data_IF_011108170560
#
_entry.id   IF_011108170560
#
_cell.length_a   1.000
_cell.length_b   1.000
_cell.length_c   1.000
_cell.angle_alpha   90.00
_cell.angle_beta   90.00
_cell.angle_gamma   90.00
#
_symmetry.space_group_name_H-M   'P 1'
#
loop_
_entity.id
_entity.type
_entity.pdbx_description
1 polymer ?
#
# COMPACT_ATOMS: atom_id res chain seq x y z
N UNK A 1 10.55 -4.69 -8.10
CA UNK A 1 9.19 -3.72 -8.36
C UNK A 1 10.00 -1.75 -8.26
N UNK A 2 8.72 -1.79 -9.02
CA UNK A 2 9.39 -0.23 -9.25
C UNK A 2 8.28 0.94 -8.83
N UNK A 3 8.04 1.52 -7.20
CA UNK A 3 7.13 2.68 -6.92
C UNK A 3 6.88 3.91 -7.19
N UNK A 4 6.50 4.52 -7.95
CA UNK A 4 6.27 6.30 -7.95
C UNK A 4 5.55 6.70 -6.63
N UNK A 5 6.70 7.04 -5.85
CA UNK A 5 5.75 7.94 -4.68
C UNK A 5 5.80 9.22 -4.44
N UNK A 6 4.55 10.05 -4.57
CA UNK A 6 4.59 11.66 -4.67
C UNK A 6 4.96 12.15 -3.28
N UNK A 7 5.33 13.11 -2.93
CA UNK A 7 5.37 13.64 -2.13
C UNK A 7 4.95 15.46 -1.90
N UNK A 8 4.31 15.89 -1.42
CA UNK A 8 3.27 17.58 -1.50
C UNK A 8 3.41 18.12 -0.22
N UNK A 9 3.78 18.63 0.43
CA UNK A 9 3.93 19.09 2.11
C UNK A 9 3.96 18.01 2.53
N UNK A 10 3.24 17.69 3.50
CA UNK A 10 2.30 16.18 4.32
C UNK A 10 1.88 15.10 3.79
N UNK A 11 1.31 15.46 2.38
CA UNK A 11 0.57 14.40 1.98
C UNK A 11 1.37 13.84 1.36
N UNK A 12 1.42 12.56 1.25
CA UNK A 12 2.49 11.70 0.30
C UNK A 12 1.35 10.57 -0.09
N UNK A 13 1.27 10.03 -1.15
CA UNK A 13 0.68 9.17 -2.34
C UNK A 13 1.40 7.94 -2.65
N UNK A 14 1.07 7.13 -3.04
CA UNK A 14 1.77 5.87 -3.84
C UNK A 14 0.91 6.20 -5.72
N UNK A 15 1.50 7.08 -6.62
CA UNK A 15 1.31 7.72 -7.65
C UNK A 15 1.14 6.93 -8.83
N UNK A 16 1.68 5.39 -8.40
CA UNK A 16 1.97 4.22 -9.69
C UNK A 16 3.02 2.93 -8.88
N UNK A 17 2.75 2.02 -9.37
CA UNK A 17 3.28 0.42 -9.24
C UNK A 17 3.83 -0.05 -10.39
N UNK A 18 4.92 -0.64 -11.08
CA UNK A 18 5.61 -1.24 -11.75
C UNK A 18 6.16 -2.18 -11.74
N UNK A 19 5.89 -3.23 -12.08
CA UNK A 19 6.98 -4.71 -12.52
C UNK A 19 7.98 -4.08 -13.02
N UNK A 20 8.20 -3.64 -14.12
CA UNK A 20 9.08 -3.46 -15.27
C UNK A 20 9.19 -1.94 -15.32
N UNK A 21 11.06 -1.41 -15.10
CA UNK A 21 11.35 -0.45 -15.10
C UNK A 21 11.31 0.87 -16.19
N UNK A 22 11.24 0.11 -17.56
CA UNK A 22 11.12 1.18 -18.56
C UNK A 22 9.75 1.48 -18.95
N UNK A 23 8.69 0.51 -18.51
CA UNK A 23 7.02 1.02 -18.13
C UNK A 23 6.87 2.13 -16.85
N UNK A 24 7.06 2.38 -16.06
CA UNK A 24 7.63 3.23 -15.09
C UNK A 24 8.21 4.19 -15.86
N UNK A 25 9.49 4.57 -16.02
CA UNK A 25 9.59 5.69 -16.81
C UNK A 25 8.40 5.87 -18.03
N UNK A 26 8.62 5.65 -19.10
CA UNK A 26 7.10 5.41 -20.10
C UNK A 26 5.91 6.49 -19.37
N UNK A 27 5.64 6.05 -17.84
CA UNK A 27 4.82 6.51 -17.03
C UNK A 27 4.42 7.94 -16.77
N UNK A 28 5.97 8.22 -16.28
CA UNK A 28 5.83 9.08 -15.50
C UNK A 28 6.26 10.48 -16.76
N UNK A 29 6.65 10.13 -17.93
CA UNK A 29 6.42 11.33 -18.99
C UNK A 29 4.77 11.33 -19.12
N UNK A 30 3.72 10.69 -18.72
CA UNK A 30 2.62 11.09 -18.73
C UNK A 30 2.04 11.97 -17.72
N UNK A 31 2.77 12.00 -16.18
CA UNK A 31 2.61 12.84 -15.43
C UNK A 31 2.81 14.43 -15.61
N UNK A 32 1.43 14.91 -15.50
CA UNK A 32 1.66 16.49 -15.55
C UNK A 32 3.15 17.41 -14.90
N UNK A 33 3.67 17.93 -15.54
CA UNK A 33 4.53 19.07 -15.45
C UNK A 33 4.85 19.53 -13.79
N UNK A 34 3.30 20.28 -13.21
CA UNK A 34 3.02 20.43 -12.60
C UNK A 34 3.01 19.75 -11.18
N UNK A 35 3.29 18.63 -11.33
CA UNK A 35 3.10 17.34 -10.52
C UNK A 35 4.47 16.22 -10.57
N UNK A 36 5.31 16.68 -11.62
CA UNK A 36 6.69 15.81 -11.57
C UNK A 36 7.20 15.85 -10.66
N UNK A 37 7.80 17.03 -9.79
CA UNK A 37 8.60 17.32 -9.11
C UNK A 37 8.12 17.19 -7.57
N UNK A 38 7.30 16.20 -7.81
CA UNK A 38 6.77 15.54 -6.08
C UNK A 38 6.74 14.34 -6.28
N UNK A 39 6.99 13.86 -7.54
CA UNK A 39 7.79 12.05 -7.57
C UNK A 39 8.76 12.41 -7.58
N UNK A 40 8.76 10.45 -7.24
CA UNK A 40 10.16 9.72 -6.82
C UNK A 40 9.60 8.31 -7.08
N UNK A 41 11.13 8.00 -7.91
CA UNK A 41 10.64 6.18 -8.37
C UNK A 41 11.55 5.82 -6.72
N UNK A 42 11.11 4.63 -5.97
CA UNK A 42 11.83 3.82 -5.43
C UNK A 42 11.76 2.47 -5.57
N UNK A 43 12.45 1.92 -6.00
CA UNK A 43 12.87 0.68 -6.10
C UNK A 43 12.95 -0.29 -4.61
N UNK A 44 11.91 -1.31 -4.77
CA UNK A 44 11.94 -2.66 -3.97
C UNK A 44 12.34 -3.81 -4.41
N UNK A 45 13.56 -4.63 -4.41
CA UNK A 45 14.15 -5.74 -4.29
C UNK A 45 13.34 -6.80 -3.81
N UNK A 46 12.86 -7.72 -4.22
CA UNK A 46 12.69 -9.35 -3.94
C UNK A 46 10.85 -9.08 -3.86
N UNK A 47 10.28 -7.81 -4.36
CA UNK A 47 8.93 -7.72 -3.71
C UNK A 47 8.31 -8.13 -5.25
N UNK A 48 7.26 -9.65 -5.52
CA UNK A 48 6.42 -10.16 -6.48
C UNK A 48 5.07 -9.93 -6.05
N UNK A 49 4.01 -9.90 -7.54
CA UNK A 49 2.78 -9.52 -6.97
C UNK A 49 2.10 -10.89 -6.72
N UNK A 50 1.29 -11.38 -5.40
CA UNK A 50 0.45 -9.85 -5.13
C UNK A 50 1.20 -9.60 -4.11
N UNK A 51 1.74 -8.33 -3.72
CA UNK A 51 2.22 -7.72 -2.54
C UNK A 51 1.07 -6.25 -1.83
N UNK A 52 1.71 -6.06 -0.53
CA UNK A 52 1.10 -5.19 -0.31
C UNK A 52 2.07 -3.74 0.62
N UNK A 53 0.81 -2.56 0.20
CA UNK A 53 1.43 -1.38 0.63
C UNK A 53 0.56 -1.21 2.06
N UNK A 54 1.39 -0.86 3.40
CA UNK A 54 0.97 -0.47 4.51
C UNK A 54 0.96 0.61 4.89
N UNK A 55 0.15 1.43 4.81
CA UNK A 55 -0.39 3.12 5.22
C UNK A 55 -0.01 3.09 6.92
N UNK A 56 0.73 4.22 7.83
CA UNK A 56 0.37 4.46 9.14
C UNK A 56 0.57 5.78 9.15
N UNK A 57 -1.00 6.64 10.16
CA UNK A 57 -0.63 8.01 10.14
C UNK A 57 1.11 8.27 10.67
N UNK A 58 1.86 9.48 10.11
CA UNK A 58 3.24 10.01 10.43
C UNK A 58 4.19 8.89 10.14
N UNK A 59 4.03 7.46 9.97
CA UNK A 59 4.79 6.52 9.36
C UNK A 59 5.20 6.71 8.05
N UNK A 60 6.33 6.35 7.26
CA UNK A 60 6.61 5.98 5.14
C UNK A 60 6.01 4.47 5.47
N UNK A 61 5.26 4.32 4.21
CA UNK A 61 4.80 3.23 3.40
C UNK A 61 5.79 2.43 3.69
N UNK A 62 5.18 1.00 3.70
CA UNK A 62 6.08 -0.24 3.89
C UNK A 62 5.63 -1.13 2.93
N UNK A 63 6.70 -1.75 2.07
CA UNK A 63 6.03 -2.67 1.11
C UNK A 63 6.02 -4.39 1.76
N UNK A 64 5.23 -4.56 1.65
CA UNK A 64 5.57 -6.34 2.39
C UNK A 64 5.26 -7.23 1.67
N UNK A 65 5.47 -8.10 1.40
CA UNK A 65 4.85 -9.78 1.17
C UNK A 65 4.17 -10.79 2.21
N UNK A 66 3.87 -11.42 1.19
CA UNK A 66 2.54 -12.28 2.16
C UNK A 66 2.87 -12.32 3.55
N UNK A 67 4.20 -13.19 3.66
CA UNK A 67 4.46 -13.50 4.91
C UNK A 67 5.22 -12.59 6.10
N UNK A 68 5.48 -11.66 5.92
CA UNK A 68 6.14 -10.21 6.44
C UNK A 68 4.67 -9.23 6.64
N UNK A 69 3.16 -9.25 5.59
CA UNK A 69 2.08 -9.02 6.01
C UNK A 69 1.67 -9.95 7.08
N UNK A 70 1.34 -11.69 7.09
CA UNK A 70 1.00 -12.05 7.86
C UNK A 70 1.70 -11.84 8.94
N UNK A 71 3.02 -11.68 9.57
CA UNK A 71 3.57 -11.38 10.46
C UNK A 71 3.64 -10.04 11.22
N UNK A 72 3.29 -9.73 10.62
CA UNK A 72 2.49 -7.65 10.78
C UNK A 72 1.30 -8.01 11.71
N UNK A 73 0.25 -8.79 11.38
CA UNK A 73 -0.92 -9.59 11.60
C UNK A 73 -0.51 -9.77 13.14
N UNK A 74 0.21 -10.89 13.27
CA UNK A 74 1.02 -11.56 14.40
C UNK A 74 1.41 -10.85 15.39
N UNK A 75 1.78 -9.73 15.42
CA UNK A 75 2.59 -8.50 16.05
C UNK A 75 1.73 -6.97 16.69
N UNK A 76 0.63 -7.29 15.70
CA UNK A 76 -0.25 -5.87 15.98
C UNK A 76 -1.30 -6.31 17.34
N UNK A 77 -0.79 -6.03 17.93
CA UNK A 77 -2.39 -5.70 19.67
C UNK A 77 -3.15 -5.00 19.24
N UNK A 78 -4.43 -5.22 19.91
CA UNK A 78 -5.79 -4.34 20.08
C UNK A 78 -5.14 -3.13 20.73
N UNK A 79 -5.64 -2.41 20.57
CA UNK A 79 -5.86 -0.48 21.35
C UNK A 79 -6.61 -0.46 22.66
N UNK A 80 -6.32 0.22 23.47
CA UNK A 80 -7.09 0.61 24.26
C UNK A 80 -8.31 1.77 23.62
N UNK A 81 -7.73 2.56 22.69
CA UNK A 81 -8.84 2.91 21.63
C UNK A 81 -9.54 2.36 21.12
N UNK A 82 -11.05 1.96 21.21
CA UNK A 82 -11.81 1.78 20.34
C UNK A 82 -11.78 1.67 19.30
N UNK A 83 -11.61 3.03 18.40
CA UNK A 83 -11.57 3.14 16.95
C UNK A 83 -10.06 3.44 16.80
N UNK A 84 -9.05 2.85 17.03
CA UNK A 84 -8.15 2.58 16.81
C UNK A 84 -8.04 1.76 15.49
N UNK A 85 -7.02 2.81 14.23
CA UNK A 85 -6.83 2.14 12.98
C UNK A 85 -5.36 2.08 12.95
N UNK A 86 -4.91 0.76 13.57
CA UNK A 86 -3.31 0.40 13.61
C UNK A 86 -2.80 1.03 12.32
N UNK A 87 -3.30 0.32 11.14
CA UNK A 87 -2.85 0.83 9.74
C UNK A 87 -4.37 0.40 8.30
N UNK A 88 -3.98 1.19 7.23
CA UNK A 88 -3.88 0.81 6.02
C UNK A 88 -3.34 -0.32 5.29
N UNK A 89 -4.28 -1.42 4.76
CA UNK A 89 -3.50 -1.99 3.78
C UNK A 89 -3.99 -2.08 2.49
N UNK A 90 -3.64 -1.75 1.48
CA UNK A 90 -3.29 -1.95 0.29
C UNK A 90 -3.02 -2.83 -0.55
N UNK A 91 -3.93 -3.96 -1.21
CA UNK A 91 -3.43 -5.04 -1.78
C UNK A 91 -3.15 -4.33 -3.66
N UNK A 92 -2.14 -5.07 -3.87
CA UNK A 92 -1.12 -4.63 -5.47
C UNK A 92 -1.42 -5.93 -5.92
N UNK A 93 -2.14 -6.25 -7.19
CA UNK A 93 -2.15 -7.79 -7.66
C UNK A 93 -1.55 -7.83 -9.14
N UNK A 94 -1.54 -6.37 -9.39
CA UNK A 94 -0.56 -5.87 -10.77
C UNK A 94 -0.48 -4.63 -10.42
N UNK A 95 0.48 -4.19 -11.99
CA UNK A 95 0.32 -2.30 -12.14
C UNK A 95 -0.42 -1.39 -12.20
N UNK A 96 -0.15 -1.06 -11.09
CA UNK A 96 -1.38 0.03 -11.07
C UNK A 96 -0.86 1.71 -11.50
N UNK A 97 -1.64 1.75 -12.66
CA UNK A 97 -1.59 2.91 -12.93
C UNK A 97 -3.14 3.69 -13.18
N UNK A 98 -3.17 5.34 -11.83
CA UNK A 98 -4.08 6.19 -12.03
C UNK A 98 -4.43 6.11 -13.58
N UNK A 99 -5.82 6.61 -13.39
CA UNK A 99 -6.44 7.25 -14.59
C UNK A 99 -5.83 9.01 -14.53
N UNK A 100 -5.69 9.28 -13.68
CA UNK A 100 -4.86 10.40 -13.69
C UNK A 100 -3.43 10.96 -12.94
N UNK A 101 -2.62 10.78 -14.32
CA UNK A 101 -0.40 10.19 -13.70
C UNK A 101 -0.25 11.12 -12.59
N UNK A 102 -0.09 10.92 -11.87
CA UNK A 102 0.59 11.31 -10.73
C UNK A 102 -0.02 11.99 -9.46
N UNK A 103 -1.49 11.99 -9.93
CA UNK A 103 -2.14 12.28 -8.59
C UNK A 103 -2.87 11.34 -7.49
N UNK A 104 -3.07 11.44 -6.41
CA UNK A 104 -3.80 10.69 -5.26
C UNK A 104 -5.12 10.20 -6.23
N UNK A 105 -4.78 8.73 -6.13
CA UNK A 105 -6.40 7.64 -6.62
C UNK A 105 -6.26 7.02 -5.49
N UNK A 106 -5.24 6.61 -4.93
CA UNK A 106 -5.12 5.38 -3.93
C UNK A 106 -6.00 5.08 -3.78
N UNK A 107 -7.47 5.39 -3.08
CA UNK A 107 -8.57 5.37 -2.58
C UNK A 107 -9.20 4.44 -3.95
N UNK A 108 -8.41 4.03 -4.71
CA UNK A 108 -9.47 3.27 -5.93
C UNK A 108 -8.56 1.66 -6.09
N UNK A 109 -7.44 1.48 -5.33
CA UNK A 109 -7.24 0.74 -4.49
C UNK A 109 -7.92 -0.56 -4.21
N UNK A 110 -7.66 -1.63 -4.45
CA UNK A 110 -8.27 -2.63 -2.93
C UNK A 110 -7.53 -2.85 -1.65
N UNK A 111 -8.32 -1.68 -0.81
CA UNK A 111 -7.42 -1.88 0.54
C UNK A 111 -8.66 -1.94 1.93
N UNK A 112 -8.32 -2.08 3.05
CA UNK A 112 -8.69 -2.32 4.30
C UNK A 112 -8.04 -1.81 5.47
N UNK A 113 -8.80 -0.82 6.31
CA UNK A 113 -8.42 -0.46 7.48
C UNK A 113 -8.23 -1.25 8.64
N UNK A 114 -7.29 -1.19 9.09
CA UNK A 114 -7.11 -2.63 9.95
C UNK A 114 -7.35 -2.09 12.02
N UNK A 115 -8.54 -2.26 11.91
CA UNK A 115 -8.84 -2.09 13.25
C UNK A 115 -8.76 -3.00 14.67
N UNK A 116 -9.21 -2.84 15.54
CA UNK A 116 -9.06 -3.57 16.67
C UNK A 116 -10.09 -4.66 16.83
N UNK A 117 -11.26 -4.79 15.74
CA UNK A 117 -12.02 -5.92 15.68
C UNK A 117 -11.75 -6.52 14.48
N UNK A 118 -10.81 -5.73 13.31
CA UNK A 118 -9.71 -6.96 12.51
C UNK A 118 -8.89 -7.94 13.02
N UNK A 119 -7.74 -7.22 14.00
CA UNK A 119 -7.08 -8.35 14.49
C UNK A 119 -7.64 -9.47 15.85
N UNK A 120 -8.61 -9.11 16.11
CA UNK A 120 -9.54 -9.80 16.66
C UNK A 120 -9.89 -10.64 16.03
N UNK A 121 -10.69 -10.88 14.92
CA UNK A 121 -10.90 -11.57 13.79
C UNK A 121 -9.54 -12.21 13.09
N UNK A 122 -8.74 -11.89 13.47
CA UNK A 122 -7.36 -12.45 12.67
C UNK A 122 -6.74 -13.28 13.60
N UNK A 123 -7.44 -13.31 15.19
CA UNK A 123 -6.52 -13.72 16.36
C UNK A 123 -7.38 -15.06 16.49
N UNK A 124 -8.85 -14.80 16.14
CA UNK A 124 -9.80 -16.25 16.37
C UNK A 124 -9.37 -16.82 14.70
N UNK A 125 -9.68 -16.85 14.01
CA UNK A 125 -9.98 -17.51 12.46
C UNK A 125 -7.85 -17.35 11.90
N UNK A 126 -7.25 -16.41 11.93
CA UNK A 126 -5.69 -16.70 11.59
C UNK A 126 -6.26 -16.31 9.90
N UNK A 127 -5.08 -16.66 9.37
CA UNK A 127 -5.27 -16.50 7.94
C UNK A 127 -6.48 -16.60 6.84
N UNK A 128 -7.28 -17.49 7.29
CA UNK A 128 -8.54 -17.89 6.85
C UNK A 128 -9.55 -16.32 6.89
N UNK A 129 -9.53 -15.65 8.00
CA UNK A 129 -10.03 -14.53 8.06
C UNK A 129 -9.29 -13.49 6.69
N UNK A 130 -8.18 -13.28 6.91
CA UNK A 130 -7.42 -12.31 5.98
C UNK A 130 -8.04 -13.12 3.82
N UNK A 131 -7.78 -14.19 3.76
CA UNK A 131 -8.44 -15.16 2.82
C UNK A 131 -10.10 -14.52 2.60
N UNK A 132 -10.56 -14.16 3.52
CA UNK A 132 -12.07 -13.97 3.56
C UNK A 132 -11.91 -12.27 2.75
N UNK A 133 -11.23 -11.40 3.58
CA UNK A 133 -11.21 -10.52 3.14
C UNK A 133 -10.65 -10.10 1.65
N UNK A 134 -10.40 -10.86 1.52
CA UNK A 134 -8.76 -10.86 -0.16
C UNK A 134 -7.53 -10.52 -0.11
N UNK A 135 -7.55 -10.16 0.99
CA UNK A 135 -6.29 -9.46 1.39
C UNK A 135 -5.15 -10.80 0.90
N UNK A 136 -5.19 -11.69 1.93
CA UNK A 136 -4.33 -13.15 0.88
C UNK A 136 -5.28 -13.86 -0.43
#
# INVERSE_FOLDING_TARGET
>A
MIIIVATKGSLKWVSGVFQAEDVARQYMDLIPDELKGYQQFIQIENLTYPFYIIERQDYPFRYLGKDEMISLFDKTDVSEDEDEVHFNIFTIDSDYRPKNPGTDYMGTLRHDHVTNESIEMYREEGTAFLSRRRIL
#
